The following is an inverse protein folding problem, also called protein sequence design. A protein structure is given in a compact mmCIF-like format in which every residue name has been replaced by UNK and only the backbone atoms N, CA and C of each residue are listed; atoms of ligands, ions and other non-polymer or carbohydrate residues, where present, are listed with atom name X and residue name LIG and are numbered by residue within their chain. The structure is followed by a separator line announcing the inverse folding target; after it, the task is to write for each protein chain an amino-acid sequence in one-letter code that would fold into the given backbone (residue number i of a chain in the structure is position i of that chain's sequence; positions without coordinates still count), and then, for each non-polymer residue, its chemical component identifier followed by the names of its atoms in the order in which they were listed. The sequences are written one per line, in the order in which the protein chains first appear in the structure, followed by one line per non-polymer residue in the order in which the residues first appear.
data_IF_824083851967
#
_entry.id   IF_824083851967
#
_cell.length_a   1.000
_cell.length_b   1.000
_cell.length_c   1.000
_cell.angle_alpha   90.00
_cell.angle_beta   90.00
_cell.angle_gamma   90.00
#
_symmetry.space_group_name_H-M   'P 1'
#
loop_
_entity.id
_entity.type
_entity.pdbx_description
1 polymer ?
#
# COMPACT_ATOMS: atom_id res chain seq x y z
N UNK A 1 4.16 -13.50 8.58
CA UNK A 1 5.01 -12.65 7.51
C UNK A 1 6.33 -11.99 8.29
N UNK A 2 7.14 -12.35 8.04
CA UNK A 2 8.88 -11.54 8.59
C UNK A 2 9.11 -10.18 8.02
N UNK A 3 9.34 -9.27 8.47
CA UNK A 3 9.10 -8.07 8.49
C UNK A 3 10.50 -7.72 7.00
N UNK A 4 11.46 -8.40 6.87
CA UNK A 4 12.04 -8.68 5.63
C UNK A 4 11.42 -8.93 4.39
N UNK A 5 10.66 -9.59 4.48
CA UNK A 5 9.07 -10.17 3.33
C UNK A 5 8.39 -9.02 3.41
N UNK A 6 7.69 -8.31 4.20
CA UNK A 6 7.08 -6.86 4.04
C UNK A 6 7.89 -6.34 3.32
N UNK A 7 9.42 -5.90 4.04
CA UNK A 7 9.98 -4.73 3.19
C UNK A 7 10.27 -5.03 1.49
N UNK A 8 10.47 -6.73 1.12
CA UNK A 8 10.70 -6.86 -0.12
C UNK A 8 9.45 -6.55 -1.23
N UNK A 9 8.36 -6.89 -0.10
CA UNK A 9 7.03 -6.98 -0.88
C UNK A 9 6.06 -5.36 -1.43
N UNK A 10 7.01 -4.52 -0.07
CA UNK A 10 6.42 -3.07 0.15
C UNK A 10 7.33 -2.56 -1.30
N UNK A 11 8.71 -2.93 -1.55
CA UNK A 11 9.52 -2.44 -2.38
C UNK A 11 8.97 -2.79 -3.65
N UNK A 12 8.61 -3.96 -3.46
CA UNK A 12 8.39 -4.98 -5.09
C UNK A 12 7.00 -4.04 -5.65
N UNK A 13 5.99 -3.50 -4.98
CA UNK A 13 4.71 -3.35 -4.64
C UNK A 13 5.13 -1.58 -5.89
N UNK A 14 5.94 -0.66 -4.78
CA UNK A 14 6.54 0.51 -5.41
C UNK A 14 6.94 0.37 -6.55
N UNK A 15 8.21 -0.47 -6.82
CA UNK A 15 8.68 -0.47 -8.58
C UNK A 15 7.80 -0.91 -9.08
N UNK A 16 6.25 -2.29 -9.06
CA UNK A 16 5.79 -2.37 -9.91
C UNK A 16 5.00 -1.29 -10.43
N UNK A 17 5.08 -0.05 -9.86
CA UNK A 17 4.28 1.60 -10.26
C UNK A 17 5.37 2.61 -11.00
N UNK A 18 4.77 3.17 -11.88
CA UNK A 18 3.83 4.18 -12.50
C UNK A 18 2.29 4.05 -11.72
N UNK A 19 1.91 3.99 -10.50
CA UNK A 19 1.56 4.51 -9.36
C UNK A 19 -0.12 3.95 -9.86
N UNK A 20 -0.64 2.58 -9.64
CA UNK A 20 -2.21 2.20 -9.35
C UNK A 20 -2.39 2.01 -11.18
N UNK A 21 -1.52 1.96 -11.53
CA UNK A 21 -1.82 2.26 -13.62
C UNK A 21 -1.06 0.75 -13.90
N UNK A 22 -1.06 -0.55 -13.57
CA UNK A 22 -0.38 -1.51 -14.06
C UNK A 22 -1.64 -2.51 -14.64
N UNK A 23 -2.24 -2.23 -15.58
CA UNK A 23 -2.68 -3.52 -16.83
C UNK A 23 -3.60 -4.45 -16.39
N UNK A 24 -4.68 -4.09 -16.80
CA UNK A 24 -5.65 -5.12 -17.50
C UNK A 24 -5.61 -6.49 -17.15
N UNK A 25 -5.04 -7.24 -16.66
CA UNK A 25 -4.69 -8.58 -16.42
C UNK A 25 -5.19 -9.68 -15.14
N UNK A 26 -5.64 -8.94 -14.06
CA UNK A 26 -5.65 -10.71 -13.00
C UNK A 26 -7.10 -10.20 -12.42
N UNK A 27 -8.06 -10.96 -12.60
CA UNK A 27 -9.58 -11.05 -12.51
C UNK A 27 -9.36 -10.36 -10.95
N UNK A 28 -10.82 -10.05 -10.37
CA UNK A 28 -10.92 -9.09 -9.48
C UNK A 28 -10.96 -9.90 -7.91
N UNK A 29 -10.78 -11.49 -7.93
CA UNK A 29 -10.24 -12.21 -6.59
C UNK A 29 -8.73 -12.47 -6.75
N UNK A 30 -8.10 -11.96 -7.78
CA UNK A 30 -6.25 -11.74 -7.98
C UNK A 30 -5.95 -10.68 -6.99
N UNK A 31 -6.54 -9.59 -7.52
CA UNK A 31 -6.38 -8.17 -7.19
C UNK A 31 -6.33 -8.52 -6.02
N UNK A 32 -7.76 -8.72 -5.77
CA UNK A 32 -8.03 -8.82 -4.00
C UNK A 32 -7.04 -9.27 -2.65
N UNK A 33 -6.99 -10.35 -3.31
CA UNK A 33 -5.89 -11.06 -2.47
C UNK A 33 -4.37 -10.51 -2.38
N UNK A 34 -3.83 -10.13 -3.88
CA UNK A 34 -2.51 -9.38 -3.23
C UNK A 34 -2.52 -7.89 -2.71
N UNK A 35 -4.13 -7.12 -2.77
CA UNK A 35 -4.08 -6.26 -2.05
C UNK A 35 -4.20 -6.69 -0.66
N UNK A 36 -4.88 -7.32 -0.29
CA UNK A 36 -4.99 -8.16 1.58
C UNK A 36 -3.31 -8.76 1.77
N UNK A 37 -2.82 -8.97 0.93
CA UNK A 37 -1.66 -9.74 0.94
C UNK A 37 -0.40 -8.28 1.31
N UNK A 38 -0.61 -7.05 0.92
CA UNK A 38 0.06 -6.13 0.79
C UNK A 38 -0.41 -5.14 2.26
N UNK A 39 -1.75 -5.28 2.44
CA UNK A 39 -2.37 -4.54 3.67
C UNK A 39 -1.35 -5.71 4.62
N UNK A 40 -1.22 -6.78 4.32
CA UNK A 40 -0.31 -7.36 5.86
C UNK A 40 0.85 -7.06 6.03
N UNK A 41 1.43 -6.50 5.03
CA UNK A 41 2.54 -6.03 5.01
C UNK A 41 3.12 -4.96 5.64
N UNK A 42 2.08 -3.65 5.51
CA UNK A 42 1.89 -2.36 6.11
C UNK A 42 1.70 -2.83 7.93
N UNK A 43 0.99 -3.65 8.29
CA UNK A 43 0.77 -3.78 9.64
C UNK A 43 1.85 -4.03 9.89
N UNK A 44 2.92 -5.32 9.37
CA UNK A 44 4.16 -5.76 9.46
C UNK A 44 5.20 -4.35 9.90
N UNK A 45 5.38 -3.38 8.66
CA UNK A 45 5.93 -2.32 8.81
C UNK A 45 5.48 -1.74 9.81
N UNK A 46 4.01 -1.27 10.62
CA UNK A 46 3.61 -0.75 11.41
C UNK A 46 4.08 -1.13 12.93
N UNK A 47 4.09 -2.52 12.89
CA UNK A 47 4.57 -2.89 14.09
C UNK A 47 6.22 -3.13 14.53
N UNK A 48 7.02 -2.71 13.48
CA UNK A 48 8.18 -2.64 13.07
C UNK A 48 8.55 -2.18 13.66
N UNK A 49 8.15 -0.80 13.45
CA UNK A 49 8.40 0.75 13.80
C UNK A 49 7.87 1.30 14.76
N UNK A 50 7.04 0.79 15.59
CA UNK A 50 6.06 0.71 16.77
C UNK A 50 7.42 1.41 18.37
N UNK A 51 7.67 2.37 18.33
CA UNK A 51 8.39 2.60 19.16
C UNK A 51 10.42 3.29 18.95
N UNK A 52 10.21 2.96 17.50
CA UNK A 52 11.36 3.35 16.55
C UNK A 52 11.50 4.75 16.86
N UNK A 53 12.80 5.64 16.99
CA UNK A 53 12.90 6.58 16.70
C UNK A 53 13.62 6.99 15.71
N UNK A 54 13.98 6.59 14.81
CA UNK A 54 14.47 6.47 13.30
C UNK A 54 14.16 6.13 12.37
N UNK A 55 13.54 6.24 11.18
CA UNK A 55 13.08 5.85 10.43
C UNK A 55 13.53 6.30 8.77
N UNK A 56 13.96 4.95 7.94
CA UNK A 56 14.86 5.26 6.68
C UNK A 56 14.29 6.52 5.91
N UNK A 57 14.95 7.23 5.12
CA UNK A 57 14.30 8.85 4.84
C UNK A 57 13.73 8.07 2.97
N UNK A 58 14.27 6.59 2.75
CA UNK A 58 13.89 6.14 1.73
C UNK A 58 12.13 5.63 2.10
N UNK A 59 12.35 5.00 3.23
CA UNK A 59 10.89 4.29 3.13
C UNK A 59 9.79 4.94 3.47
N UNK A 60 10.21 6.08 4.21
CA UNK A 60 9.18 6.95 4.67
C UNK A 60 8.72 7.83 3.70
N UNK A 61 9.58 8.33 2.48
CA UNK A 61 9.37 9.19 1.35
C UNK A 61 8.10 7.90 0.18
N UNK A 62 8.91 6.62 0.30
CA UNK A 62 7.54 5.58 -0.29
C UNK A 62 6.46 5.76 0.40
N UNK A 63 6.46 5.47 1.47
CA UNK A 63 4.84 5.57 2.03
C UNK A 63 4.21 6.97 1.83
N UNK A 64 4.87 7.55 2.43
CA UNK A 64 3.87 8.84 1.85
C UNK A 64 3.35 9.53 0.64
N UNK A 65 4.36 8.81 -0.82
CA UNK A 65 4.12 8.83 -1.68
C UNK A 65 2.81 7.90 -2.23
N UNK A 66 2.86 6.81 -1.70
CA UNK A 66 1.82 5.90 -2.15
C UNK A 66 0.75 5.97 -1.37
N UNK A 67 0.65 6.84 -0.34
CA UNK A 67 -0.27 7.29 0.29
C UNK A 67 -1.50 8.48 -0.56
N UNK A 68 -0.38 9.15 -0.77
CA UNK A 68 -0.95 10.18 -1.61
C UNK A 68 -1.15 10.53 -2.96
N UNK A 69 -0.75 9.05 -3.47
CA UNK A 69 -1.34 8.61 -4.79
C UNK A 69 -2.34 8.27 -4.75
N UNK A 70 -2.96 7.55 -3.39
CA UNK A 70 -3.94 6.82 -3.30
C UNK A 70 -4.79 7.63 -2.72
N UNK A 71 -4.65 8.48 -2.33
CA UNK A 71 -5.59 9.39 -1.84
C UNK A 71 -6.70 10.69 -2.98
N UNK A 72 -5.00 10.89 -3.80
CA UNK A 72 -5.02 11.83 -5.16
C UNK A 72 -6.13 10.54 -6.11
N UNK A 73 -5.89 9.63 -6.11
CA UNK A 73 -6.44 8.61 -7.46
C UNK A 73 -8.06 8.30 -6.97
N UNK A 74 -8.21 7.98 -5.63
CA UNK A 74 -9.60 7.79 -5.02
C UNK A 74 -10.42 9.06 -4.80
N UNK A 75 -10.29 10.38 -5.52
CA UNK A 75 -11.22 11.33 -5.76
C UNK A 75 -11.50 11.30 -6.96
N UNK A 76 -10.66 10.51 -8.15
CA UNK A 76 -11.37 10.95 -9.20
C UNK A 76 -11.42 9.50 -10.19
N UNK A 77 -11.84 8.07 -8.76
CA UNK A 77 -12.44 7.17 -9.28
C UNK A 77 -13.57 7.11 -9.97
N UNK A 78 -14.37 8.28 -10.20
CA UNK A 78 -15.83 8.22 -10.88
C UNK A 78 -15.76 7.57 -12.50
N UNK A 79 -14.41 7.45 -13.13
CA UNK A 79 -13.99 7.26 -14.09
C UNK A 79 -13.98 5.33 -14.70
N UNK A 80 -13.16 5.49 -13.92
CA UNK A 80 -12.36 4.14 -13.60
C UNK A 80 -11.91 3.49 -12.77
N UNK A 81 -12.54 2.34 -11.89
CA UNK A 81 -11.73 2.01 -10.67
C UNK A 81 -11.00 0.49 -11.18
N UNK A 82 -9.75 0.45 -10.83
CA UNK A 82 -9.51 -0.58 -10.70
C UNK A 82 -9.84 -1.95 -10.02
N UNK A 83 -10.22 -3.11 -10.88
CA UNK A 83 -10.63 -4.40 -10.54
C UNK A 83 -9.63 -4.28 -9.01
N UNK A 84 -10.67 -5.35 -8.13
CA UNK A 84 -10.15 -5.65 -6.97
C UNK A 84 -10.30 -4.59 -5.83
N UNK A 85 -9.86 -3.01 -6.07
CA UNK A 85 -10.09 -1.82 -5.62
C UNK A 85 -11.02 -1.38 -4.76
N UNK A 86 -11.75 -1.55 -4.11
CA UNK A 86 -13.39 -1.51 -3.72
C UNK A 86 -12.79 -0.17 -2.81
N UNK A 87 -13.90 0.65 -2.65
CA UNK A 87 -13.90 1.44 -0.90
C UNK A 87 -13.19 1.07 0.13
N UNK A 88 -14.00 0.17 0.41
CA UNK A 88 -13.20 -0.64 1.59
C UNK A 88 -12.13 -0.76 1.55
N UNK A 89 -11.68 -1.39 0.63
CA UNK A 89 -9.87 -1.67 0.62
C UNK A 89 -9.40 -0.70 0.18
N UNK A 90 -9.96 0.54 -0.16
CA UNK A 90 -8.83 1.64 -0.29
C UNK A 90 -8.70 2.42 0.79
N UNK A 91 -10.03 2.58 1.60
CA UNK A 91 -10.00 2.75 3.02
C UNK A 91 -9.01 2.33 4.10
N UNK A 92 -8.79 0.64 4.04
CA UNK A 92 -8.19 0.06 4.45
C UNK A 92 -6.48 0.08 3.97
N UNK A 93 -6.22 0.11 3.05
CA UNK A 93 -5.13 0.83 2.63
C UNK A 93 -4.66 1.92 2.61
N UNK A 94 -5.58 3.41 3.13
CA UNK A 94 -4.99 4.76 3.33
C UNK A 94 -4.90 4.89 4.92
N UNK A 95 -5.62 4.03 5.67
CA UNK A 95 -5.57 3.73 7.21
C UNK A 95 -4.19 3.50 7.18
N UNK A 96 -3.63 2.09 6.74
CA UNK A 96 -2.36 1.12 7.45
C UNK A 96 -1.55 1.99 6.39
N UNK A 97 -1.22 2.58 5.65
CA UNK A 97 -0.13 3.62 5.49
C UNK A 97 0.29 4.84 6.26
N UNK A 98 -1.56 5.53 6.84
CA UNK A 98 -1.12 6.44 7.85
C UNK A 98 -0.67 5.76 9.34
N UNK A 99 -0.97 4.54 9.63
CA UNK A 99 -0.26 3.73 11.01
C UNK A 99 1.30 3.69 10.93
N UNK A 100 2.27 3.26 9.43
CA UNK A 100 3.32 2.95 9.49
C UNK A 100 4.31 3.11 10.55
N UNK A 101 4.11 4.51 11.08
CA UNK A 101 5.18 5.20 11.76
C UNK A 101 4.37 6.25 12.83
N UNK A 102 2.93 6.20 12.57
CA UNK A 102 2.42 6.38 13.99
C UNK A 102 2.37 6.19 15.54
N UNK A 103 3.19 5.70 15.53
CA UNK A 103 3.99 4.59 16.85
C UNK A 103 4.85 5.34 17.37
#
# INVERSE_FOLDING_TARGET
MKTEDAFALFEHEYDADDGLFTKFRMSDDVETERLEHFLKALTVLSEHYEGQTHVEKQMAHRVMSFRDTLSASASHWKVSRPEGLTIQMTTKLIIAFSHVFAG
#
